data_IF_938145949604
#
_entry.id   IF_938145949604
#
_cell.length_a   1.000
_cell.length_b   1.000
_cell.length_c   1.000
_cell.angle_alpha   90.00
_cell.angle_beta   90.00
_cell.angle_gamma   90.00
#
_symmetry.space_group_name_H-M   'P 1'
#
loop_
_entity.id
_entity.type
_entity.pdbx_description
1 polymer ?
#
# COMPACT_ATOMS: atom_id res chain seq x y z
N UNK A 1 5.78 -14.95 -12.41
CA UNK A 1 5.93 -16.25 -12.11
C UNK A 1 4.81 -16.95 -11.97
N UNK A 2 4.71 -18.19 -11.12
CA UNK A 2 3.58 -19.08 -11.16
C UNK A 2 2.77 -18.75 -9.55
N UNK A 3 1.55 -19.11 -9.34
CA UNK A 3 0.87 -18.32 -8.24
C UNK A 3 1.39 -19.08 -7.32
N UNK A 4 1.90 -20.22 -7.07
CA UNK A 4 2.61 -21.06 -6.11
C UNK A 4 3.62 -20.48 -5.41
N UNK A 5 4.69 -19.41 -6.49
CA UNK A 5 6.09 -19.44 -5.47
C UNK A 5 5.52 -18.26 -4.70
N UNK A 6 4.58 -17.38 -5.28
CA UNK A 6 4.02 -16.17 -4.61
C UNK A 6 3.39 -16.74 -2.55
N UNK A 7 2.59 -17.52 -3.14
CA UNK A 7 2.45 -17.91 -2.04
C UNK A 7 2.96 -18.64 -0.77
N UNK A 8 4.42 -18.79 -0.67
CA UNK A 8 5.49 -19.20 0.15
C UNK A 8 5.81 -17.36 0.56
N UNK A 9 5.83 -16.86 -0.25
CA UNK A 9 5.75 -15.06 0.96
C UNK A 9 4.62 -14.80 1.34
N UNK A 10 3.66 -14.59 0.61
CA UNK A 10 1.89 -14.61 1.22
C UNK A 10 1.61 -15.47 2.35
N UNK A 11 2.00 -16.50 2.64
CA UNK A 11 1.92 -17.28 3.79
C UNK A 11 3.12 -16.91 5.05
N UNK A 12 4.06 -16.07 4.74
CA UNK A 12 4.84 -15.25 5.63
C UNK A 12 4.35 -14.04 6.02
N UNK A 13 4.02 -13.37 5.44
CA UNK A 13 3.98 -12.17 5.46
C UNK A 13 2.52 -11.85 5.46
N UNK A 14 1.39 -12.41 5.20
CA UNK A 14 -0.20 -12.01 5.76
C UNK A 14 -0.11 -11.92 6.79
N UNK A 15 -0.15 -12.20 7.96
CA UNK A 15 -0.45 -11.78 9.69
C UNK A 15 0.39 -10.31 9.50
N UNK A 16 1.49 -10.30 9.13
CA UNK A 16 2.48 -8.90 9.86
C UNK A 16 1.65 -7.75 8.93
N UNK A 17 1.49 -8.25 7.50
CA UNK A 17 0.51 -6.99 6.31
C UNK A 17 -0.63 -6.68 7.53
N UNK A 18 -1.36 -7.92 7.54
CA UNK A 18 -2.77 -7.98 8.14
C UNK A 18 -2.78 -6.76 9.30
N UNK A 19 -1.81 -6.79 10.41
CA UNK A 19 -1.57 -6.45 11.57
C UNK A 19 -1.00 -5.18 11.23
N UNK A 20 -0.40 -4.70 10.49
CA UNK A 20 -0.07 -3.43 10.15
C UNK A 20 -1.06 -2.41 9.59
N UNK A 21 -1.87 -3.22 8.46
CA UNK A 21 -2.92 -2.43 7.83
C UNK A 21 -3.91 -2.02 8.63
N UNK A 22 -4.39 -2.90 9.85
CA UNK A 22 -5.00 -3.08 11.26
C UNK A 22 -4.69 -1.51 11.89
N UNK A 23 -3.63 -1.72 12.53
CA UNK A 23 -2.78 -0.13 13.09
C UNK A 23 -2.89 0.41 12.10
N UNK A 24 -2.69 0.84 11.15
CA UNK A 24 -2.46 1.96 10.21
C UNK A 24 -3.87 2.62 9.37
N UNK A 25 -4.60 1.56 9.75
CA UNK A 25 -6.37 1.68 9.67
C UNK A 25 -6.57 2.33 10.91
N UNK A 26 -6.45 1.97 11.74
CA UNK A 26 -6.74 2.86 13.47
C UNK A 26 -5.83 3.87 13.80
N UNK A 27 -4.46 4.30 13.09
CA UNK A 27 -4.36 5.46 13.05
C UNK A 27 -5.17 6.95 11.92
N UNK A 28 -5.56 6.14 11.20
CA UNK A 28 -6.29 6.90 9.58
C UNK A 28 -7.61 7.38 10.27
N UNK A 29 -8.52 6.18 11.51
CA UNK A 29 -9.63 6.64 12.24
C UNK A 29 -9.50 7.55 13.57
N UNK A 30 -7.94 7.68 14.31
CA UNK A 30 -8.05 8.16 15.02
C UNK A 30 -7.57 9.84 14.44
N UNK A 31 -7.28 9.87 13.35
CA UNK A 31 -7.36 11.70 12.45
C UNK A 31 -8.54 11.92 12.05
N UNK A 32 -9.83 11.15 11.66
CA UNK A 32 -11.26 11.45 11.74
C UNK A 32 -11.73 10.76 10.58
N UNK A 33 -10.57 10.45 9.67
CA UNK A 33 -11.38 9.40 8.30
C UNK A 33 -12.08 8.32 8.86
N UNK A 34 -13.12 8.08 8.33
CA UNK A 34 -13.78 7.20 8.37
C UNK A 34 -13.32 5.85 7.14
N UNK A 35 -12.80 5.45 7.79
CA UNK A 35 -12.00 3.84 6.87
C UNK A 35 -13.03 2.52 6.92
N UNK A 36 -13.32 1.87 6.41
CA UNK A 36 -13.52 0.49 5.74
C UNK A 36 -13.37 -0.30 6.84
N UNK A 37 -13.57 -1.89 6.21
CA UNK A 37 -12.76 -3.27 6.84
C UNK A 37 -11.49 -3.61 6.39
N UNK A 38 -10.53 -4.05 7.02
CA UNK A 38 -9.29 -4.14 6.44
C UNK A 38 -9.89 -6.00 5.88
N UNK A 39 -9.54 -5.69 4.24
CA UNK A 39 -10.00 -7.07 3.84
C UNK A 39 -8.41 -7.49 2.58
N UNK A 40 -8.70 -8.90 2.20
CA UNK A 40 -7.91 -9.77 1.75
C UNK A 40 -7.98 -8.94 0.02
N UNK A 41 -7.03 -8.42 -0.85
CA UNK A 41 -7.27 -8.34 -2.00
C UNK A 41 -6.55 -9.16 -3.06
N UNK A 42 -6.83 -9.34 -3.94
CA UNK A 42 -6.81 -10.10 -5.07
C UNK A 42 -6.63 -9.34 -6.75
N UNK A 43 -5.40 -9.24 -6.96
CA UNK A 43 -5.52 -8.24 -8.51
C UNK A 43 -5.12 -9.51 -9.48
N UNK A 44 -4.31 -10.03 -10.93
CA UNK A 44 -4.37 -10.67 -11.64
C UNK A 44 -3.04 -11.24 -11.07
N UNK A 45 -2.22 -10.45 -10.97
CA UNK A 45 -0.73 -11.00 -10.04
C UNK A 45 -0.18 -10.52 -8.96
N UNK A 46 -1.23 -9.70 -8.23
CA UNK A 46 -1.04 -9.37 -7.12
C UNK A 46 -1.36 -9.07 -5.88
N UNK A 47 -1.04 -9.76 -4.84
CA UNK A 47 -2.39 -10.04 -3.65
C UNK A 47 -1.74 -9.19 -2.42
N UNK A 48 -2.54 -8.99 -1.98
CA UNK A 48 -2.50 -8.40 -0.59
C UNK A 48 -3.35 -8.01 0.66
N UNK A 49 -3.52 -7.22 0.79
CA UNK A 49 -4.28 -6.30 2.18
C UNK A 49 -4.52 -4.73 2.40
N UNK A 50 -6.04 -4.55 2.14
CA UNK A 50 -5.92 -3.38 1.98
C UNK A 50 -7.59 -2.88 2.17
N UNK A 51 -8.02 -1.51 2.42
CA UNK A 51 -9.51 -1.28 2.92
C UNK A 51 -9.62 0.13 2.52
N UNK A 52 -10.65 0.42 2.54
CA UNK A 52 -11.03 1.94 2.05
C UNK A 52 -11.37 3.03 2.90
N UNK A 53 -11.46 4.17 2.37
CA UNK A 53 -11.10 5.30 3.29
C UNK A 53 -12.30 6.65 2.77
N UNK A 54 -13.33 6.71 3.33
CA UNK A 54 -13.76 8.36 2.58
C UNK A 54 -13.71 9.21 3.75
N UNK A 55 -13.39 10.73 3.25
CA UNK A 55 -12.84 12.20 3.51
C UNK A 55 -14.07 12.92 3.27
N UNK A 56 -14.07 13.71 4.09
CA UNK A 56 -15.41 14.43 3.81
C UNK A 56 -16.81 14.50 2.83
N UNK A 57 -17.19 15.07 2.04
CA UNK A 57 -17.94 14.80 1.29
C UNK A 57 -17.45 14.17 -0.20
N UNK A 58 -16.38 13.86 -0.59
CA UNK A 58 -15.76 12.99 -1.91
C UNK A 58 -16.91 11.60 -2.23
N UNK A 59 -17.33 11.51 -3.43
CA UNK A 59 -18.18 11.10 -4.09
C UNK A 59 -17.14 9.53 -4.01
N UNK A 60 -17.19 8.84 -3.61
CA UNK A 60 -16.18 7.42 -3.68
C UNK A 60 -15.21 7.45 -2.66
N UNK A 61 -14.59 6.67 -2.46
CA UNK A 61 -13.73 5.99 -1.09
C UNK A 61 -11.99 6.12 -2.22
N UNK A 62 -11.06 6.44 -1.52
CA UNK A 62 -9.66 6.25 -1.32
C UNK A 62 -9.32 5.14 -1.01
N UNK A 63 -8.75 4.12 -2.06
CA UNK A 63 -8.25 2.69 -1.25
C UNK A 63 -6.93 2.71 -0.94
N UNK A 64 -6.55 2.26 0.04
CA UNK A 64 -4.94 1.89 0.87
C UNK A 64 -4.66 0.39 0.54
N UNK A 65 -3.74 0.38 -0.10
CA UNK A 65 -3.57 -1.45 -0.26
C UNK A 65 -2.01 -1.69 -0.18
N UNK A 66 -1.87 -2.60 0.54
CA UNK A 66 -0.46 -2.95 0.73
C UNK A 66 -0.43 -4.63 0.01
N UNK A 67 0.60 -4.23 -1.10
CA UNK A 67 0.66 -5.44 -1.62
C UNK A 67 1.86 -6.29 -1.81
N UNK A 68 2.16 -7.70 -2.12
CA UNK A 68 2.83 -8.13 -2.23
C UNK A 68 3.56 -7.97 -3.88
N UNK A 69 4.17 -7.49 -4.21
CA UNK A 69 4.75 -7.58 -6.07
C UNK A 69 5.98 -8.11 -6.71
N UNK A 70 6.10 -7.85 -8.06
CA UNK A 70 6.93 -9.07 -8.35
C UNK A 70 7.80 -8.33 -8.08
N UNK A 71 9.36 -8.84 -7.55
CA UNK A 71 10.88 -8.29 -7.44
C UNK A 71 11.32 -8.40 -8.17
N UNK A 72 11.43 -8.89 -9.15
CA UNK A 72 11.49 -8.84 -10.93
C UNK A 72 11.54 -7.95 -11.29
N UNK A 73 10.49 -6.84 -11.48
CA UNK A 73 10.21 -5.99 -12.18
C UNK A 73 10.61 -4.81 -11.46
N UNK A 74 11.04 -4.65 -10.51
CA UNK A 74 11.81 -3.45 -9.42
C UNK A 74 12.84 -3.93 -9.16
N UNK A 75 13.71 -5.33 -9.43
CA UNK A 75 14.94 -5.37 -8.77
C UNK A 75 15.96 -6.43 -9.89
N UNK A 76 17.14 -5.81 -10.25
CA UNK A 76 18.17 -6.36 -11.08
C UNK A 76 18.46 -8.12 -10.09
N UNK A 77 17.63 -9.23 -11.05
CA UNK A 77 17.92 -10.34 -10.12
C UNK A 77 18.76 -10.94 -10.91
N UNK A 78 19.78 -10.65 -10.66
CA UNK A 78 20.95 -10.85 -11.11
C UNK A 78 21.71 -12.88 -11.26
N UNK A 79 20.55 -13.24 -10.56
CA UNK A 79 20.72 -14.91 -10.73
C UNK A 79 19.41 -15.59 -11.17
N UNK A 80 19.09 -16.02 -12.10
CA UNK A 80 17.59 -16.08 -13.04
C UNK A 80 16.78 -17.42 -13.17
N UNK A 81 17.08 -17.74 -11.30
CA UNK A 81 16.64 -18.98 -10.95
C UNK A 81 15.31 -19.20 -9.97
N UNK A 82 15.58 -17.63 -8.68
CA UNK A 82 14.66 -17.53 -7.28
C UNK A 82 13.81 -16.49 -7.94
N UNK A 83 12.66 -16.94 -7.40
CA UNK A 83 11.53 -15.94 -7.22
C UNK A 83 11.54 -14.56 -6.19
N UNK A 84 11.97 -13.55 -6.32
CA UNK A 84 11.94 -12.09 -5.91
C UNK A 84 10.79 -11.56 -5.66
N UNK A 85 10.38 -11.08 -4.38
CA UNK A 85 9.16 -10.66 -3.61
C UNK A 85 9.28 -9.57 -3.46
N UNK A 86 8.90 -8.01 -3.87
CA UNK A 86 8.56 -6.97 -3.23
C UNK A 86 7.23 -6.67 -2.39
N UNK A 87 7.34 -5.35 -2.12
CA UNK A 87 6.14 -4.73 -0.75
C UNK A 87 6.08 -3.45 -1.16
N UNK A 88 4.66 -3.35 -1.77
CA UNK A 88 3.86 -2.18 -1.87
C UNK A 88 3.36 -1.75 -1.51
N UNK A 89 3.14 -0.23 -0.46
CA UNK A 89 2.00 0.45 0.07
C UNK A 89 1.72 1.52 -0.83
N UNK A 90 0.09 1.29 -1.85
CA UNK A 90 -0.20 2.31 -2.56
C UNK A 90 -1.43 2.62 -2.34
N UNK A 91 -1.93 4.26 -2.63
CA UNK A 91 -3.11 5.09 -2.34
C UNK A 91 -3.55 5.55 -3.56
N UNK A 92 -4.95 4.85 -4.05
CA UNK A 92 -5.10 5.27 -5.55
C UNK A 92 -7.20 5.98 -5.02
N UNK A 93 -6.90 7.66 -5.32
CA UNK A 93 -8.45 7.90 -5.46
C UNK A 93 -9.47 7.57 -6.06
N UNK A 94 -10.80 7.86 -5.61
CA UNK A 94 -11.76 7.20 -5.97
C UNK A 94 -12.56 6.84 -7.85
N UNK A 95 -11.07 8.38 -8.23
CA UNK A 95 -11.29 8.02 -9.75
C UNK A 95 -10.11 7.48 -10.40
N UNK A 96 -9.09 6.87 -9.61
CA UNK A 96 -8.22 6.23 -9.93
C UNK A 96 -6.67 6.33 -9.95
N UNK A 97 -6.91 7.92 -9.63
CA UNK A 97 -5.73 8.70 -9.56
C UNK A 97 -4.88 8.41 -8.22
N UNK A 98 -3.57 8.49 -8.84
CA UNK A 98 -2.21 7.93 -7.78
C UNK A 98 -2.26 8.90 -7.01
N UNK A 99 -2.21 8.85 -5.41
CA UNK A 99 -2.10 9.68 -4.86
C UNK A 99 -0.58 9.61 -3.70
N UNK A 100 -0.66 8.47 -4.12
CA UNK A 100 0.97 7.89 -3.47
C UNK A 100 1.39 6.68 -3.08
N UNK A 101 2.72 6.28 -3.36
CA UNK A 101 3.31 5.13 -3.28
C UNK A 101 4.16 4.95 -1.36
N UNK A 102 4.30 3.89 -0.73
CA UNK A 102 5.21 4.20 0.42
C UNK A 102 5.68 2.30 -0.04
N UNK A 103 7.50 2.29 -0.12
CA UNK A 103 7.95 0.69 -0.20
C UNK A 103 8.74 1.09 1.52
N UNK A 104 9.17 0.06 2.09
CA UNK A 104 10.04 0.12 3.08
C UNK A 104 11.05 -0.17 2.98
N UNK A 105 11.24 0.32 1.15
CA UNK A 105 13.01 -0.04 0.66
C UNK A 105 13.83 1.03 0.43
N UNK A 106 13.25 2.46 1.07
CA UNK A 106 13.99 3.03 1.04
C UNK A 106 15.43 3.64 1.10
N UNK A 107 16.43 2.22 1.97
CA UNK A 107 17.63 1.67 2.13
C UNK A 107 18.40 1.13 0.89
N UNK A 108 17.79 0.40 -0.19
CA UNK A 108 18.23 -0.13 -0.72
C UNK A 108 18.09 -0.33 -2.14
N UNK A 109 19.07 -0.23 -2.95
CA UNK A 109 18.71 -0.49 -4.74
C UNK A 109 17.66 -2.04 -4.58
N UNK A 110 17.47 -2.91 -4.18
CA UNK A 110 16.89 -4.14 -4.32
C UNK A 110 15.86 -3.71 -3.44
N UNK A 111 14.37 -3.82 -4.65
CA UNK A 111 13.50 -3.59 -4.06
C UNK A 111 12.70 -5.06 -3.61
N UNK A 112 13.12 -6.40 -4.59
CA UNK A 112 13.04 -7.15 -4.12
C UNK A 112 13.56 -8.06 -3.41
N UNK A 113 13.35 -9.28 -2.46
CA UNK A 113 14.05 -10.32 -1.64
C UNK A 113 13.39 -11.94 -2.08
N UNK A 114 14.52 -12.66 -2.20
CA UNK A 114 14.26 -14.28 -1.87
C UNK A 114 13.66 -14.59 -0.76
N UNK A 115 13.99 -14.11 0.33
CA UNK A 115 13.43 -14.66 1.13
C UNK A 115 12.28 -13.82 1.90
N UNK A 116 11.80 -15.17 2.67
CA UNK A 116 10.23 -14.46 3.31
C UNK A 116 10.32 -14.16 4.63
N UNK A 117 11.22 -14.12 4.95
CA UNK A 117 11.25 -13.69 6.56
C UNK A 117 11.92 -12.14 6.32
N UNK A 118 12.67 -12.02 5.09
CA UNK A 118 12.90 -10.63 5.15
C UNK A 118 11.26 -9.76 4.63
N UNK A 119 10.44 -9.71 4.05
CA UNK A 119 9.59 -9.45 3.84
C UNK A 119 8.80 -9.27 5.02
N UNK A 120 8.84 -9.79 5.79
CA UNK A 120 8.07 -9.70 7.59
C UNK A 120 8.76 -8.70 7.81
N UNK A 121 10.18 -8.48 7.90
CA UNK A 121 11.14 -7.55 8.81
C UNK A 121 10.95 -6.12 8.41
N UNK A 122 10.31 -6.22 7.04
CA UNK A 122 10.29 -5.26 6.22
C UNK A 122 9.20 -4.08 6.61
N UNK A 123 7.75 -5.33 6.76
CA UNK A 123 6.81 -5.30 7.46
C UNK A 123 6.85 -4.32 8.56
N UNK A 124 7.48 -4.90 9.26
CA UNK A 124 7.67 -4.39 11.03
C UNK A 124 8.72 -3.33 10.80
N UNK A 125 8.98 -2.21 9.96
CA UNK A 125 9.54 -1.13 9.86
C UNK A 125 8.99 -0.44 9.26
N UNK A 126 7.41 -0.13 8.84
CA UNK A 126 6.60 0.46 8.76
C UNK A 126 6.60 1.10 10.02
N UNK A 127 5.83 2.40 9.95
CA UNK A 127 5.67 3.39 11.24
C UNK A 127 4.07 3.66 10.64
N UNK A 128 2.96 3.32 11.16
CA UNK A 128 1.91 3.40 11.13
C UNK A 128 1.35 4.36 11.21
N UNK A 129 2.00 5.36 12.32
CA UNK A 129 1.75 6.78 12.38
C UNK A 129 2.19 7.74 11.48
N UNK A 130 3.35 7.81 11.30
CA UNK A 130 3.89 8.50 9.86
C UNK A 130 2.99 8.35 8.63
N UNK A 131 2.92 6.96 8.56
CA UNK A 131 2.19 6.76 7.07
C UNK A 131 0.82 7.14 7.22
N UNK A 132 0.27 7.36 8.34
CA UNK A 132 -1.23 7.52 8.42
C UNK A 132 -1.45 9.20 8.48
N UNK A 133 -0.27 9.75 8.79
CA UNK A 133 0.15 11.23 8.48
C UNK A 133 0.05 12.08 7.18
N UNK A 134 1.18 11.01 6.45
CA UNK A 134 1.44 11.08 4.89
C UNK A 134 0.58 10.97 4.06
N UNK A 135 -0.38 10.07 4.40
CA UNK A 135 -1.99 9.69 3.79
C UNK A 135 -2.84 10.18 4.11
N UNK A 136 -2.76 11.00 4.93
CA UNK A 136 -4.01 11.74 5.47
C UNK A 136 -3.33 13.30 4.83
N UNK A 137 -2.55 13.86 4.45
CA UNK A 137 -2.06 14.95 3.77
C UNK A 137 -2.33 14.48 2.48
N UNK A 138 -2.29 13.73 1.85
CA UNK A 138 -2.12 13.24 0.42
C UNK A 138 -3.39 13.62 -0.04
N UNK A 139 -4.52 12.95 1.07
CA UNK A 139 -6.14 13.10 0.20
C UNK A 139 -6.83 14.41 0.64
N UNK A 140 -6.12 15.11 1.70
CA UNK A 140 -6.58 16.41 2.21
C UNK A 140 -5.89 17.43 0.79
N UNK A 141 -4.80 17.10 0.55
CA UNK A 141 -3.89 17.94 -0.50
C UNK A 141 -4.65 17.92 -1.70
N UNK A 142 -5.08 16.49 -2.58
CA UNK A 142 -5.82 16.02 -3.17
C UNK A 142 -7.42 16.78 -3.37
N UNK A 143 -7.66 16.54 -2.11
CA UNK A 143 -9.26 17.02 -2.13
C UNK A 143 -9.55 18.29 -2.56
N UNK A 144 -8.59 19.39 -1.54
CA UNK A 144 -8.67 20.80 -1.82
C UNK A 144 -8.91 21.19 -2.98
N UNK A 145 -7.49 20.83 -3.98
CA UNK A 145 -6.87 20.40 -5.26
C UNK A 145 -8.10 20.57 -6.02
N UNK A 146 -9.15 20.45 -6.05
CA UNK A 146 -10.18 19.81 -6.63
C UNK A 146 -11.04 20.87 -6.57
N UNK A 147 -11.09 21.14 -5.37
CA UNK A 147 -12.37 22.31 -4.93
C UNK A 147 -12.06 23.59 -5.72
N UNK A 148 -9.79 23.89 -5.73
CA UNK A 148 -9.47 24.97 -6.59
C UNK A 148 -10.44 25.22 -7.91
N UNK A 149 -10.11 23.99 -8.33
CA UNK A 149 -10.16 23.89 -10.08
C UNK A 149 -11.72 23.82 -10.53
N UNK A 150 -12.32 23.56 -9.55
CA UNK A 150 -13.77 23.39 -9.45
C UNK A 150 -14.66 24.66 -9.52
N UNK A 151 -13.86 26.03 -9.18
CA UNK A 151 -14.47 27.87 -8.81
C UNK A 151 -13.73 28.21 -10.21
N UNK A 152 -14.94 29.02 -10.70
CA UNK A 152 -14.94 29.64 -11.64
C UNK A 152 -13.68 30.56 -11.42
N UNK A 153 -12.55 31.04 -12.14
CA UNK A 153 -11.91 32.20 -11.94
C UNK A 153 -12.92 33.37 -12.88
N UNK A 154 -13.46 34.12 -11.74
CA UNK A 154 -14.26 35.90 -12.11
C UNK A 154 -13.38 36.18 -13.12
#
# INVERSE_FOLDING_TARGET
MTNDHYKTFEDAAKPAIESAMEALNAQLKARGLRCGRVVEIEHDVERGIGFSVHYADLDGAVHVEMLLTDGDERALTRLSCEPACGLLLSVIGPDGTFLGEWSPYNYTPDVGTTDPKEIVRRVGLLSPPDLAESIHGRIADWTNSRVEQATPRG
#
